data_IF_668151625824
#
_entry.id   IF_668151625824
#
_cell.length_a   1.000
_cell.length_b   1.000
_cell.length_c   1.000
_cell.angle_alpha   90.00
_cell.angle_beta   90.00
_cell.angle_gamma   90.00
#
_symmetry.space_group_name_H-M   'P 1'
#
loop_
_entity.id
_entity.type
_entity.pdbx_description
1 polymer ?
#
# COMPACT_ATOMS: atom_id res chain seq x y z
N UNK A 1 13.78 -23.77 52.19
CA UNK A 1 12.76 -23.30 51.39
C UNK A 1 13.48 -22.55 50.62
N UNK A 2 13.97 -22.70 49.35
CA UNK A 2 15.13 -22.17 48.23
C UNK A 2 14.14 -21.18 47.48
N UNK A 3 14.55 -19.87 47.47
CA UNK A 3 13.96 -18.46 46.65
C UNK A 3 14.81 -19.01 44.81
N UNK A 4 13.35 -19.76 44.06
CA UNK A 4 13.51 -20.12 42.99
C UNK A 4 14.63 -18.67 41.85
N UNK A 5 15.30 -19.05 41.46
CA UNK A 5 15.73 -18.26 40.52
C UNK A 5 14.83 -17.47 39.17
N UNK A 6 14.74 -16.26 39.42
CA UNK A 6 13.93 -15.56 38.04
C UNK A 6 15.12 -15.64 37.20
N UNK A 7 15.59 -16.18 35.87
CA UNK A 7 16.10 -16.31 35.00
C UNK A 7 15.65 -14.63 34.23
N UNK A 8 16.92 -13.90 33.92
CA UNK A 8 16.71 -12.72 33.36
C UNK A 8 15.75 -13.11 32.36
N UNK A 9 14.60 -12.54 31.63
CA UNK A 9 14.35 -12.25 30.29
C UNK A 9 14.80 -11.22 29.74
N UNK A 10 16.15 -11.30 29.12
CA UNK A 10 15.97 -10.42 28.48
C UNK A 10 15.50 -9.33 28.16
N UNK A 11 15.34 -8.13 28.43
CA UNK A 11 14.92 -7.28 27.47
C UNK A 11 15.44 -6.81 26.12
N UNK A 12 14.95 -7.65 25.26
CA UNK A 12 15.64 -7.29 24.08
C UNK A 12 15.22 -5.43 23.75
N UNK A 13 16.48 -4.67 24.28
CA UNK A 13 16.37 -3.29 24.00
C UNK A 13 16.20 -2.83 22.51
N UNK A 14 15.24 -2.95 22.28
CA UNK A 14 15.02 -2.56 20.75
C UNK A 14 15.20 -1.22 20.79
N UNK A 15 15.59 -0.50 21.54
CA UNK A 15 16.16 0.84 22.05
C UNK A 15 17.22 1.44 20.77
N UNK A 16 18.19 0.34 20.92
CA UNK A 16 19.32 0.58 20.59
C UNK A 16 19.82 -0.05 19.09
N UNK A 17 18.82 -0.78 18.22
CA UNK A 17 19.28 -0.89 16.86
C UNK A 17 18.97 -0.03 16.17
N UNK A 18 20.04 1.16 15.10
CA UNK A 18 19.47 2.18 13.96
C UNK A 18 18.29 1.97 13.70
N UNK A 19 17.70 2.84 13.19
CA UNK A 19 16.45 2.86 12.37
C UNK A 19 16.63 2.40 11.31
N UNK A 20 17.34 2.23 10.48
CA UNK A 20 17.86 2.26 8.89
C UNK A 20 17.81 0.74 9.31
N UNK A 21 19.02 0.27 9.64
CA UNK A 21 18.98 -1.44 10.36
C UNK A 21 17.43 -2.28 10.50
N UNK A 22 16.84 -1.67 11.57
CA UNK A 22 15.37 -2.07 12.05
C UNK A 22 14.25 -2.32 10.95
N UNK A 23 13.97 -1.25 9.92
CA UNK A 23 13.20 -0.74 8.80
C UNK A 23 13.77 -1.95 7.52
N UNK A 24 15.01 -2.15 7.66
CA UNK A 24 15.76 -3.02 6.69
C UNK A 24 15.47 -4.91 6.71
N UNK A 25 15.31 -4.61 8.30
CA UNK A 25 15.24 -6.16 8.76
C UNK A 25 13.52 -6.21 8.85
N UNK A 26 12.27 -5.53 8.98
CA UNK A 26 11.07 -5.43 8.72
C UNK A 26 10.57 -5.46 7.26
N UNK A 27 11.64 -5.13 6.73
CA UNK A 27 11.17 -5.47 5.14
C UNK A 27 11.43 -6.48 4.33
N UNK A 28 12.61 -6.91 5.11
CA UNK A 28 12.97 -8.50 4.59
C UNK A 28 11.88 -9.44 5.15
N UNK A 29 11.49 -9.14 6.33
CA UNK A 29 10.67 -10.41 6.84
C UNK A 29 9.16 -10.45 6.38
N UNK A 30 9.01 -8.85 6.27
CA UNK A 30 7.48 -9.04 5.45
C UNK A 30 7.60 -9.39 3.83
N UNK A 31 8.82 -9.44 3.68
CA UNK A 31 8.71 -9.68 1.97
C UNK A 31 8.94 -11.44 1.83
N UNK A 32 9.55 -11.84 2.92
CA UNK A 32 9.59 -13.20 2.65
C UNK A 32 8.20 -14.02 3.34
N UNK A 33 7.44 -13.00 4.08
CA UNK A 33 6.31 -13.74 4.47
C UNK A 33 5.07 -13.49 3.55
N UNK A 34 4.74 -12.10 2.77
CA UNK A 34 4.24 -12.00 1.81
C UNK A 34 4.51 -12.76 0.51
N UNK A 35 5.83 -13.30 0.24
CA UNK A 35 6.39 -13.67 -0.92
C UNK A 35 5.23 -14.14 -2.06
N UNK A 36 4.44 -14.98 -0.87
CA UNK A 36 2.91 -16.23 -1.96
C UNK A 36 2.28 -15.11 -2.68
N UNK A 37 1.54 -14.27 -1.78
CA UNK A 37 0.60 -13.52 -2.00
C UNK A 37 0.80 -12.29 -3.01
N UNK A 38 2.46 -11.96 -3.04
CA UNK A 38 2.52 -10.80 -3.74
C UNK A 38 2.78 -12.01 -5.39
N UNK A 39 3.35 -12.68 -5.15
CA UNK A 39 3.12 -13.80 -6.82
C UNK A 39 1.77 -13.90 -6.96
N UNK A 40 1.42 -14.17 -6.32
CA UNK A 40 -0.79 -14.68 -6.15
C UNK A 40 -1.15 -13.31 -7.11
N UNK A 41 -1.16 -11.77 -6.13
CA UNK A 41 -1.68 -10.80 -6.69
C UNK A 41 -0.94 -10.16 -7.99
N UNK A 42 -0.03 -10.16 -8.49
CA UNK A 42 0.09 -9.93 -9.27
C UNK A 42 -0.40 -10.53 -10.63
N UNK A 43 -0.43 -12.42 -10.70
CA UNK A 43 -0.89 -13.46 -11.78
C UNK A 43 -2.66 -12.47 -11.51
N UNK A 44 -3.30 -12.67 -10.73
CA UNK A 44 -4.47 -11.77 -10.17
C UNK A 44 -4.50 -10.55 -11.55
N UNK A 45 -3.85 -9.59 -10.82
CA UNK A 45 -4.11 -8.62 -11.81
C UNK A 45 -3.51 -9.07 -13.20
N UNK A 46 -2.91 -9.23 -13.54
CA UNK A 46 -2.84 -9.95 -15.17
C UNK A 46 -3.78 -10.61 -15.63
N UNK A 47 -4.67 -11.43 -14.81
CA UNK A 47 -5.59 -12.36 -15.12
C UNK A 47 -7.09 -11.36 -15.32
N UNK A 48 -6.67 -10.43 -14.99
CA UNK A 48 -7.61 -8.89 -14.72
C UNK A 48 -7.37 -8.18 -16.57
N UNK A 49 -6.16 -7.73 -16.46
CA UNK A 49 -6.06 -7.06 -17.60
C UNK A 49 -5.78 -8.15 -18.66
N UNK A 50 -6.01 -9.16 -18.71
CA UNK A 50 -5.78 -10.33 -20.31
C UNK A 50 -4.39 -10.58 -20.23
N UNK A 51 -3.47 -10.46 -19.83
CA UNK A 51 -1.86 -10.33 -20.22
C UNK A 51 -1.46 -11.64 -19.97
N UNK A 52 -1.85 -12.53 -18.31
CA UNK A 52 -1.61 -13.51 -18.23
C UNK A 52 -2.52 -14.55 -18.50
N UNK A 53 -3.33 -14.42 -19.71
CA UNK A 53 -3.98 -15.57 -19.81
C UNK A 53 -3.37 -16.82 -20.31
N UNK A 54 -2.36 -17.04 -20.78
CA UNK A 54 -1.17 -17.64 -21.97
C UNK A 54 0.17 -17.88 -21.48
N UNK A 55 0.31 -18.78 -20.65
CA UNK A 55 1.77 -18.90 -20.75
C UNK A 55 2.33 -18.48 -21.53
N UNK A 56 3.73 -18.10 -21.67
CA UNK A 56 5.24 -17.72 -22.68
C UNK A 56 4.84 -18.99 -23.64
N UNK A 57 5.31 -20.23 -22.89
CA UNK A 57 4.93 -21.41 -23.72
C UNK A 57 4.26 -22.29 -24.63
N UNK A 58 2.77 -22.04 -24.22
CA UNK A 58 1.47 -22.28 -24.71
C UNK A 58 1.09 -21.16 -26.01
N UNK A 59 1.50 -19.72 -25.79
CA UNK A 59 1.36 -18.75 -26.60
C UNK A 59 2.70 -19.29 -27.84
N UNK A 60 3.76 -19.84 -27.80
CA UNK A 60 4.41 -19.99 -28.39
C UNK A 60 4.63 -21.17 -29.39
N UNK A 61 3.74 -22.41 -28.58
CA UNK A 61 3.65 -23.74 -29.43
C UNK A 61 2.17 -23.12 -30.27
N UNK A 62 1.37 -22.33 -30.00
CA UNK A 62 0.38 -22.06 -30.60
C UNK A 62 0.96 -21.17 -32.28
N UNK A 63 2.00 -20.09 -32.06
CA UNK A 63 3.04 -19.61 -32.83
C UNK A 63 3.68 -20.16 -33.67
N UNK A 64 3.96 -21.31 -33.34
CA UNK A 64 4.41 -22.35 -33.94
C UNK A 64 3.83 -23.15 -35.36
N UNK A 65 2.27 -23.44 -34.43
CA UNK A 65 1.39 -24.08 -35.55
C UNK A 65 0.34 -22.88 -36.05
N UNK A 66 1.08 -22.24 -36.21
CA UNK A 66 0.53 -20.87 -37.15
C UNK A 66 -1.27 -20.61 -36.75
N UNK A 67 -1.27 -20.85 -35.49
CA UNK A 67 -2.42 -20.83 -34.72
C UNK A 67 -2.80 -19.20 -34.15
N UNK A 68 -3.64 -18.64 -34.30
CA UNK A 68 -3.39 -17.76 -33.53
C UNK A 68 -3.45 -17.76 -31.45
N UNK A 69 -2.79 -16.45 -30.93
CA UNK A 69 -3.04 -16.77 -29.59
C UNK A 69 -4.22 -15.88 -29.40
N UNK A 70 -5.62 -16.24 -29.06
CA UNK A 70 -6.44 -15.18 -28.81
C UNK A 70 -7.04 -15.31 -27.44
N UNK A 71 -6.98 -14.63 -26.57
CA UNK A 71 -7.47 -14.12 -25.18
C UNK A 71 -9.30 -13.50 -25.18
N UNK A 72 -10.17 -14.25 -24.51
CA UNK A 72 -11.24 -14.12 -24.37
C UNK A 72 -10.89 -13.79 -22.73
N UNK A 73 -10.97 -12.57 -22.23
CA UNK A 73 -11.11 -11.94 -20.95
C UNK A 73 -12.48 -11.94 -20.14
N UNK A 74 -12.91 -12.74 -19.42
CA UNK A 74 -13.87 -12.74 -18.82
C UNK A 74 -14.02 -12.34 -17.18
N UNK A 75 -12.03 -12.06 -16.88
CA UNK A 75 -11.97 -11.66 -15.10
C UNK A 75 -12.93 -10.49 -15.19
N UNK A 76 -12.15 -8.95 -16.25
CA UNK A 76 -12.26 -8.10 -16.31
C UNK A 76 -13.72 -7.63 -16.14
N UNK A 77 -14.90 -7.95 -16.87
CA UNK A 77 -16.21 -7.79 -16.74
C UNK A 77 -16.83 -8.14 -15.84
N UNK A 78 -15.96 -9.11 -14.86
CA UNK A 78 -17.22 -9.45 -13.62
C UNK A 78 -16.60 -8.48 -12.31
N UNK A 79 -15.31 -7.95 -12.34
CA UNK A 79 -14.81 -6.74 -11.52
C UNK A 79 -15.43 -5.71 -11.90
N UNK A 80 -15.33 -5.54 -13.41
CA UNK A 80 -16.07 -4.10 -13.49
C UNK A 80 -18.07 -4.37 -13.05
N UNK A 81 -18.81 -5.01 -13.25
CA UNK A 81 -19.77 -5.37 -12.35
C UNK A 81 -19.93 -5.05 -10.71
N UNK A 82 -18.59 -5.66 -10.12
CA UNK A 82 -19.05 -5.32 -8.60
C UNK A 82 -18.25 -3.83 -8.31
N UNK A 83 -17.31 -3.19 -8.66
CA UNK A 83 -17.26 -2.50 -8.67
C UNK A 83 -17.78 -1.30 -9.33
N UNK A 84 -19.04 -1.33 -10.21
CA UNK A 84 -19.85 -0.68 -10.88
C UNK A 84 -20.75 -0.97 -9.43
N UNK A 85 -21.01 -1.70 -8.71
CA UNK A 85 -22.15 -1.78 -7.74
C UNK A 85 -21.87 -0.42 -6.77
N UNK A 86 -20.40 -0.48 -6.13
CA UNK A 86 -19.57 -0.08 -5.27
C UNK A 86 -19.98 1.84 -5.75
N UNK A 87 -19.72 1.94 -7.16
CA UNK A 87 -19.97 2.98 -7.61
C UNK A 87 -21.17 3.75 -7.48
N UNK A 88 -22.01 3.00 -7.66
CA UNK A 88 -23.33 3.08 -7.64
C UNK A 88 -24.21 3.34 -6.26
N UNK A 89 -23.42 2.73 -5.49
CA UNK A 89 -24.05 2.70 -3.73
C UNK A 89 -23.50 3.17 -3.03
N UNK A 90 -22.07 4.17 -3.37
CA UNK A 90 -21.32 5.40 -2.30
C UNK A 90 -22.20 5.69 -1.48
N UNK A 91 -21.27 5.42 0.06
CA UNK A 91 -21.75 6.10 1.01
C UNK A 91 -21.24 7.91 1.51
N UNK A 92 -22.54 8.65 1.84
CA UNK A 92 -21.69 9.57 2.22
C UNK A 92 -21.64 9.83 3.49
N UNK A 93 -20.42 10.13 4.00
CA UNK A 93 -20.02 10.26 5.68
C UNK A 93 -20.72 11.74 6.09
N UNK A 94 -21.66 11.12 7.27
CA UNK A 94 -22.11 11.91 8.00
C UNK A 94 -21.91 12.33 9.49
N UNK A 95 -21.54 13.46 10.31
CA UNK A 95 -21.42 13.31 11.83
C UNK A 95 -23.09 13.05 12.52
N UNK A 96 -22.90 12.52 12.96
CA UNK A 96 -24.29 12.36 13.87
C UNK A 96 -23.82 12.84 15.45
N UNK A 97 -24.99 13.36 15.99
CA UNK A 97 -24.85 13.88 17.43
C UNK A 97 -24.77 13.31 18.41
N UNK A 98 -23.81 13.14 19.43
CA UNK A 98 -24.27 12.33 20.61
C UNK A 98 -25.24 12.96 21.77
N UNK A 99 -25.21 14.61 21.80
CA UNK A 99 -25.87 15.48 22.85
C UNK A 99 -26.49 16.19 22.10
N UNK A 100 -27.34 16.36 22.98
CA UNK A 100 -28.65 17.94 22.40
C UNK A 100 -27.59 19.04 22.56
N UNK A 101 -27.29 19.61 21.43
CA UNK A 101 -26.86 20.84 21.64
C UNK A 101 -25.42 21.01 20.10
N UNK A 102 -25.11 19.65 19.90
CA UNK A 102 -24.21 19.25 18.87
C UNK A 102 -24.34 19.52 17.17
N UNK A 103 -25.98 19.55 17.23
CA UNK A 103 -26.29 19.44 16.03
C UNK A 103 -26.05 20.59 14.85
N UNK A 104 -25.59 21.85 15.30
CA UNK A 104 -25.42 22.57 14.55
C UNK A 104 -23.26 22.45 14.10
N UNK A 105 -22.40 22.10 15.21
CA UNK A 105 -21.44 21.68 14.87
C UNK A 105 -21.79 20.48 14.08
N UNK A 106 -21.90 19.56 14.03
CA UNK A 106 -21.85 18.17 13.55
C UNK A 106 -22.59 19.00 11.83
N UNK A 107 -23.42 19.45 11.69
CA UNK A 107 -24.12 19.96 10.68
C UNK A 107 -22.81 20.64 9.46
N UNK A 108 -21.80 21.64 10.33
CA UNK A 108 -21.08 22.04 9.79
C UNK A 108 -19.58 21.18 9.44
N UNK A 109 -19.06 20.34 10.19
CA UNK A 109 -18.00 19.12 10.10
C UNK A 109 -18.92 18.39 8.97
N UNK A 110 -19.77 17.70 8.90
CA UNK A 110 -20.47 16.87 7.75
C UNK A 110 -19.87 17.92 6.47
N UNK A 111 -20.70 18.99 6.57
CA UNK A 111 -20.01 19.96 5.06
C UNK A 111 -18.71 20.13 4.80
N UNK A 112 -17.90 20.43 5.75
CA UNK A 112 -16.15 20.31 6.18
C UNK A 112 -15.93 18.74 5.26
N UNK A 113 -16.45 17.93 5.53
CA UNK A 113 -15.73 16.51 5.52
C UNK A 113 -15.84 16.37 3.65
N UNK A 114 -17.23 16.78 3.50
CA UNK A 114 -17.84 16.72 2.17
C UNK A 114 -16.92 17.29 1.53
N UNK A 115 -17.12 18.27 1.02
CA UNK A 115 -15.95 19.37 0.77
C UNK A 115 -14.45 19.19 0.59
N UNK A 116 -13.25 18.80 2.23
CA UNK A 116 -12.37 18.02 1.68
C UNK A 116 -12.32 16.55 1.00
N UNK A 117 -13.49 15.74 0.52
CA UNK A 117 -13.34 14.47 0.38
C UNK A 117 -13.80 15.00 -1.52
N UNK A 118 -14.41 16.09 -1.62
CA UNK A 118 -14.99 16.98 -3.37
C UNK A 118 -13.41 17.17 -3.88
N UNK A 119 -12.95 18.56 -2.69
CA UNK A 119 -11.54 18.70 -3.03
C UNK A 119 -10.43 17.82 -3.73
N UNK A 120 -10.22 16.91 -2.90
CA UNK A 120 -8.59 15.70 -3.37
C UNK A 120 -9.69 14.37 -3.93
N UNK A 121 -10.89 14.30 -4.93
CA UNK A 121 -11.37 13.16 -5.30
C UNK A 121 -11.44 11.89 -4.99
N UNK A 122 -11.55 11.98 -3.44
CA UNK A 122 -11.50 10.65 -2.36
C UNK A 122 -12.19 9.77 -2.71
N UNK A 123 -13.71 10.04 -3.54
CA UNK A 123 -13.95 8.95 -3.76
C UNK A 123 -14.27 8.00 -5.26
N UNK A 124 -13.17 8.78 -6.05
CA UNK A 124 -12.79 7.52 -6.70
C UNK A 124 -11.37 7.12 -6.46
N UNK A 125 -10.71 7.06 -6.09
CA UNK A 125 -9.52 7.03 -5.24
C UNK A 125 -9.84 5.70 -4.18
N UNK A 126 -10.90 5.80 -3.38
CA UNK A 126 -11.58 4.97 -3.06
C UNK A 126 -12.03 3.81 -3.50
N UNK A 127 -13.22 4.33 -4.71
CA UNK A 127 -13.77 3.46 -5.55
C UNK A 127 -11.91 2.32 -6.43
N UNK A 128 -11.15 3.07 -6.77
CA UNK A 128 -9.34 2.19 -6.85
C UNK A 128 -9.11 1.59 -6.36
N UNK A 129 -9.11 1.89 -4.93
CA UNK A 129 -8.69 1.15 -3.75
C UNK A 129 -9.49 -0.42 -3.30
N UNK A 130 -11.09 0.16 -3.53
CA UNK A 130 -11.79 -0.89 -3.39
C UNK A 130 -11.50 -2.12 -4.51
N UNK A 131 -11.38 -1.68 -6.45
CA UNK A 131 -10.89 -2.57 -6.94
C UNK A 131 -9.95 -3.37 -6.99
N UNK A 132 -8.73 -2.82 -5.88
CA UNK A 132 -7.80 -3.49 -5.48
C UNK A 132 -7.74 -4.56 -4.43
N UNK A 133 -8.52 -4.23 -3.50
CA UNK A 133 -9.47 -5.59 -2.93
C UNK A 133 -10.17 -6.17 -3.31
N UNK A 134 -11.02 -6.17 -4.65
CA UNK A 134 -11.54 -7.14 -5.31
C UNK A 134 -10.62 -8.13 -5.96
N UNK A 135 -9.57 -7.33 -6.02
CA UNK A 135 -8.78 -8.14 -7.50
C UNK A 135 -7.82 -9.34 -6.83
N UNK A 136 -6.91 -8.33 -5.31
CA UNK A 136 -5.82 -9.20 -4.60
C UNK A 136 -6.14 -9.26 -3.30
N UNK A 137 -7.57 -8.95 -2.70
CA UNK A 137 -7.93 -9.27 -1.39
C UNK A 137 -7.37 -8.01 -0.32
N UNK A 138 -6.94 -7.37 -0.86
CA UNK A 138 -6.44 -5.83 0.24
C UNK A 138 -6.66 -4.54 -1.15
N UNK A 139 -6.84 -3.59 0.06
CA UNK A 139 -6.68 -2.08 -0.76
C UNK A 139 -6.90 -0.70 0.10
N UNK A 140 -5.65 -0.49 -0.36
CA UNK A 140 -5.34 0.83 0.63
C UNK A 140 -5.49 1.85 0.27
N UNK A 141 -5.66 3.22 1.26
CA UNK A 141 -5.59 4.44 0.97
C UNK A 141 -4.69 5.00 1.89
N UNK A 142 -4.18 6.24 1.67
CA UNK A 142 -3.76 7.13 2.13
C UNK A 142 -4.68 8.37 2.56
N UNK A 143 -4.66 9.16 3.79
CA UNK A 143 -4.75 10.28 3.88
C UNK A 143 -4.05 11.14 4.87
N UNK A 144 -3.48 12.12 4.34
CA UNK A 144 -2.26 13.19 4.75
C UNK A 144 -2.44 14.19 4.45
N UNK A 145 -1.38 15.16 4.90
CA UNK A 145 -1.42 16.64 4.62
C UNK A 145 -0.34 17.35 3.73
N UNK A 146 -0.49 17.28 2.75
CA UNK A 146 0.11 17.53 1.57
C UNK A 146 0.52 19.36 1.68
N UNK A 147 1.75 19.84 1.49
CA UNK A 147 2.23 21.10 1.66
C UNK A 147 3.10 21.76 0.56
N UNK A 148 3.06 20.36 -0.58
CA UNK A 148 4.17 21.05 -1.85
C UNK A 148 3.49 21.88 -2.95
N UNK A 149 1.77 21.62 -2.56
CA UNK A 149 1.27 22.74 -3.66
C UNK A 149 0.68 23.73 -2.95
N UNK A 150 -0.26 23.77 -1.93
CA UNK A 150 -0.36 24.78 -0.55
C UNK A 150 0.54 24.63 0.43
N UNK A 151 0.65 26.14 1.01
CA UNK A 151 1.41 25.97 1.79
C UNK A 151 0.87 26.33 3.47
N UNK A 152 -0.38 26.19 3.26
CA UNK A 152 -1.74 26.33 4.52
C UNK A 152 -1.55 24.48 4.28
N UNK A 153 -1.47 23.85 3.71
CA UNK A 153 -1.47 22.26 3.51
C UNK A 153 -3.10 22.25 3.30
N UNK A 154 -2.81 21.07 2.40
CA UNK A 154 -3.94 20.09 1.61
C UNK A 154 -3.91 18.96 2.20
N UNK A 155 -5.51 18.92 2.86
CA UNK A 155 -5.74 17.19 2.79
C UNK A 155 -5.77 16.64 1.64
N UNK A 156 -5.25 15.29 0.84
CA UNK A 156 -4.94 14.42 0.13
C UNK A 156 -5.96 12.81 0.83
N UNK A 157 -6.32 12.47 -0.23
CA UNK A 157 -6.95 10.99 0.32
C UNK A 157 -6.39 10.29 -1.41
N UNK A 158 -5.97 9.26 -1.30
CA UNK A 158 -4.95 8.57 -2.63
C UNK A 158 -4.82 7.47 -2.03
N UNK A 159 -5.53 6.25 -3.27
CA UNK A 159 -5.00 5.76 -3.35
C UNK A 159 -3.60 4.75 -3.31
N UNK A 160 -3.12 3.88 -2.47
CA UNK A 160 -1.69 3.51 -2.76
C UNK A 160 -1.74 1.67 -3.16
N UNK A 161 -1.12 1.33 -4.08
CA UNK A 161 -0.84 0.05 -4.89
C UNK A 161 -0.52 -1.16 -3.62
N UNK A 162 -1.54 -1.68 -3.66
CA UNK A 162 -0.93 -3.12 -2.40
C UNK A 162 -0.01 -3.77 -2.39
N UNK A 163 0.88 -3.74 -3.51
CA UNK A 163 1.75 -4.21 -4.02
C UNK A 163 3.30 -3.38 -3.26
N UNK A 164 3.01 -2.07 -2.80
CA UNK A 164 3.69 -1.23 -2.40
C UNK A 164 3.64 -1.22 -0.78
N UNK A 165 2.86 -1.91 -0.17
CA UNK A 165 2.75 -1.78 1.12
C UNK A 165 2.90 -2.95 1.89
N UNK A 166 3.77 -3.19 3.34
CA UNK A 166 4.60 -4.27 4.07
C UNK A 166 3.72 -3.90 5.68
N UNK A 167 3.41 -5.25 5.99
CA UNK A 167 3.21 -4.90 7.33
C UNK A 167 3.59 -5.87 8.11
N UNK A 168 3.47 -5.84 9.58
CA UNK A 168 3.82 -6.75 10.39
C UNK A 168 3.19 -7.95 10.60
N UNK A 169 4.05 -9.07 10.33
CA UNK A 169 3.85 -10.39 9.79
C UNK A 169 3.32 -10.89 11.48
N UNK A 170 2.98 -10.37 12.53
CA UNK A 170 2.60 -10.79 13.86
C UNK A 170 0.96 -10.23 14.23
N UNK A 171 0.95 -9.29 12.63
CA UNK A 171 -1.15 -8.90 12.54
C UNK A 171 -1.98 -9.93 12.61
N UNK A 172 -2.83 -9.95 13.60
CA UNK A 172 -4.09 -11.25 13.03
C UNK A 172 -5.16 -10.96 12.27
N UNK A 173 -5.70 -9.38 12.82
CA UNK A 173 -6.81 -8.67 12.58
C UNK A 173 -6.80 -8.52 11.44
N UNK A 174 -7.98 -8.28 10.32
CA UNK A 174 -8.08 -8.40 9.00
C UNK A 174 -7.57 -6.51 8.77
N UNK A 175 -8.29 -6.04 9.36
CA UNK A 175 -7.58 -4.14 9.22
C UNK A 175 -6.61 -3.76 9.67
N UNK A 176 -5.75 -4.69 10.21
CA UNK A 176 -4.39 -4.76 10.48
C UNK A 176 -4.25 -3.31 12.00
N UNK A 177 -5.37 -3.36 12.53
CA UNK A 177 -5.23 -2.59 13.88
C UNK A 177 -4.41 -2.96 15.15
N UNK A 178 -4.14 -4.15 14.73
CA UNK A 178 -2.75 -4.81 15.84
C UNK A 178 -1.48 -5.10 15.16
N UNK A 179 -1.44 -4.60 13.90
CA UNK A 179 0.35 -4.14 13.74
C UNK A 179 1.00 -3.40 14.16
N UNK A 180 1.67 -3.88 14.43
CA UNK A 180 3.02 -3.03 15.03
C UNK A 180 3.82 -1.75 14.32
N UNK A 181 3.86 -1.85 13.24
CA UNK A 181 4.74 -1.44 11.66
C UNK A 181 3.67 -1.83 10.69
N UNK A 182 3.65 -0.81 9.35
CA UNK A 182 3.50 -0.53 8.70
C UNK A 182 4.87 0.20 7.88
N UNK A 183 5.18 -0.56 6.44
CA UNK A 183 5.90 0.56 5.37
C UNK A 183 5.27 0.15 3.97
N UNK A 184 5.57 1.61 3.51
CA UNK A 184 5.24 1.15 2.16
C UNK A 184 6.52 1.51 1.59
N UNK A 185 6.88 0.84 0.34
CA UNK A 185 8.27 0.92 -0.40
C UNK A 185 7.31 1.64 -1.71
N UNK A 186 8.46 2.81 -2.25
CA UNK A 186 7.64 3.22 -3.46
C UNK A 186 9.63 3.46 -4.28
N UNK A 187 9.36 2.64 -5.24
CA UNK A 187 9.74 3.42 -6.59
C UNK A 187 10.52 4.06 -6.94
N UNK A 188 11.53 4.69 -6.89
CA UNK A 188 11.83 5.99 -7.73
C UNK A 188 12.66 5.98 -8.75
N UNK A 189 12.77 6.87 -9.81
CA UNK A 189 13.89 7.37 -10.09
C UNK A 189 14.63 8.11 -9.80
N UNK A 190 15.79 8.23 -10.70
CA UNK A 190 16.94 8.59 -9.75
C UNK A 190 16.94 9.93 -10.06
N UNK A 191 16.35 10.41 -11.15
CA UNK A 191 15.87 12.03 -11.46
C UNK A 191 15.16 12.65 -10.16
N UNK A 192 13.94 11.63 -9.56
CA UNK A 192 13.10 12.39 -9.09
C UNK A 192 13.65 12.32 -7.82
N UNK A 193 15.10 11.58 -7.00
CA UNK A 193 15.66 11.63 -6.10
C UNK A 193 16.10 12.84 -6.06
N UNK A 194 16.91 12.90 -7.32
CA UNK A 194 17.72 14.32 -6.76
C UNK A 194 16.89 15.49 -6.65
N UNK A 195 15.93 15.53 -7.73
CA UNK A 195 14.47 17.08 -7.56
C UNK A 195 13.74 16.79 -6.27
N UNK A 196 13.77 15.64 -5.38
CA UNK A 196 13.21 16.04 -4.14
C UNK A 196 14.06 16.08 -3.26
N UNK A 197 14.99 15.35 -3.32
CA UNK A 197 16.51 15.35 -1.88
C UNK A 197 17.83 15.71 -2.89
N UNK A 198 18.20 16.60 -3.25
CA UNK A 198 19.52 17.16 -3.92
C UNK A 198 20.64 17.14 -2.99
N UNK A 199 20.42 17.56 -1.60
CA UNK A 199 21.91 17.20 -0.64
C UNK A 199 22.25 15.51 -0.31
N UNK A 200 21.12 14.49 -0.53
CA UNK A 200 21.10 13.47 -0.53
C UNK A 200 21.41 12.34 -1.03
N UNK A 201 20.51 12.62 -2.72
CA UNK A 201 20.30 11.99 -3.38
C UNK A 201 21.93 10.60 -3.72
N UNK A 202 23.61 11.50 -3.47
CA UNK A 202 24.20 10.90 -3.79
C UNK A 202 24.85 9.48 -2.77
N UNK A 203 24.07 10.08 -1.47
CA UNK A 203 24.07 8.74 -0.35
C UNK A 203 23.27 7.72 -0.57
N UNK A 204 22.17 8.07 -1.86
CA UNK A 204 20.69 7.21 -1.73
C UNK A 204 21.51 6.47 -3.02
N UNK A 205 22.07 6.96 -3.54
CA UNK A 205 22.57 5.96 -4.83
C UNK A 205 23.95 5.31 -4.68
N UNK A 206 24.08 5.09 -3.60
CA UNK A 206 25.20 3.15 -3.51
C UNK A 206 24.69 1.89 -3.87
N UNK A 207 25.72 1.35 -3.88
CA UNK A 207 26.19 0.46 -4.78
C UNK A 207 24.86 -0.84 -3.82
N UNK A 208 24.92 -0.57 -2.33
CA UNK A 208 23.91 -0.97 -1.49
C UNK A 208 22.03 -0.54 -1.88
N UNK A 209 21.97 -0.08 -2.44
CA UNK A 209 20.50 1.05 -2.73
C UNK A 209 19.36 0.30 -3.34
N UNK A 210 19.69 -0.89 -4.31
CA UNK A 210 19.08 -1.09 -5.42
C UNK A 210 18.24 -2.81 -4.08
N UNK A 211 17.22 -2.07 -3.56
CA UNK A 211 16.74 -2.85 -2.60
C UNK A 211 15.29 -4.17 -3.41
N UNK A 212 15.55 -3.84 -4.64
CA UNK A 212 14.40 -4.78 -5.20
C UNK A 212 14.80 -5.98 -5.91
N UNK A 213 14.74 -7.57 -5.94
CA UNK A 213 15.00 -8.63 -6.75
C UNK A 213 14.80 -8.39 -8.43
N UNK A 214 14.38 -7.25 -9.18
CA UNK A 214 14.11 -7.04 -10.33
C UNK A 214 15.59 -6.50 -11.06
N UNK A 215 16.78 -7.21 -11.28
CA UNK A 215 18.06 -6.51 -11.84
C UNK A 215 17.78 -6.84 -13.37
N UNK A 216 16.57 -6.78 -14.14
CA UNK A 216 16.43 -7.00 -15.53
C UNK A 216 16.05 -5.44 -16.02
N UNK A 217 15.79 -4.12 -15.56
CA UNK A 217 15.08 -3.02 -15.80
C UNK A 217 16.64 -1.99 -15.89
N UNK A 218 16.50 -1.60 -17.21
CA UNK A 218 17.84 -0.65 -17.52
C UNK A 218 17.74 0.57 -17.07
N UNK A 219 16.58 0.73 -16.22
CA UNK A 219 16.84 2.16 -15.41
C UNK A 219 16.76 1.76 -13.70
N UNK A 220 17.90 2.38 -13.19
CA UNK A 220 17.74 2.39 -11.64
C UNK A 220 16.82 2.59 -11.21
N UNK A 221 15.78 1.94 -10.30
CA UNK A 221 14.61 2.20 -9.72
C UNK A 221 15.43 2.15 -8.23
N UNK A 222 14.91 3.40 -7.63
CA UNK A 222 15.30 2.95 -6.27
C UNK A 222 14.33 2.74 -4.77
N UNK A 223 14.51 1.89 -4.33
CA UNK A 223 13.13 2.03 -3.17
C UNK A 223 13.38 2.77 -1.96
N UNK A 224 12.08 3.67 -2.13
CA UNK A 224 12.44 4.29 -0.68
C UNK A 224 11.37 3.79 0.23
N UNK A 225 11.70 3.86 1.28
CA UNK A 225 10.82 2.99 2.42
C UNK A 225 10.43 3.98 3.15
N UNK A 226 9.03 4.01 3.44
CA UNK A 226 8.52 5.35 4.39
C UNK A 226 7.95 4.17 5.63
N UNK A 227 8.39 4.38 7.00
CA UNK A 227 8.14 3.51 8.06
C UNK A 227 7.25 4.67 8.89
N UNK A 228 5.99 3.90 9.01
CA UNK A 228 5.00 4.09 10.28
C UNK A 228 4.73 3.20 11.22
N UNK A 229 4.79 3.56 12.42
CA UNK A 229 4.81 3.29 13.76
C UNK A 229 3.43 3.60 14.36
N UNK A 230 2.35 2.92 14.15
CA UNK A 230 1.37 3.10 15.24
C UNK A 230 1.76 4.08 16.84
N UNK A 231 1.36 5.24 16.99
CA UNK A 231 1.92 6.10 18.03
C UNK A 231 0.95 4.65 19.10
N UNK A 232 1.85 4.46 20.29
CA UNK A 232 1.68 3.79 21.65
C UNK A 232 0.15 3.93 22.08
N UNK A 233 -0.66 4.09 22.10
CA UNK A 233 -2.34 4.50 22.48
C UNK A 233 -1.91 4.47 24.20
N UNK A 234 -1.79 5.54 24.19
CA UNK A 234 -1.97 6.02 25.91
C UNK A 234 -3.21 5.24 26.65
#
# INVERSE_FOLDING_TARGET
RSPGNRKNMAKLDFAEEPLVERVQRHYKEAQQHTKTWRSDAREDYGFVDGSMQWSENDAQVLRDQLRPVLTFNRCGPVIDVVTGQEINNRQEVRYIPREQGDKGINEVLTGAAEWVRDGCDAEDEESDAFTDMVICGMGWTDTRMDYEVDLDGAVIIERIDPLEMHWDTGARKRNLADARWLLRVKEFSRKELEDKWPDKADEVVGPNAIWGDDLNDETPHISCLLYTSPSPRD
#
